data_IF_314118719073
#
_entry.id   IF_314118719073
#
_cell.length_a   1.000
_cell.length_b   1.000
_cell.length_c   1.000
_cell.angle_alpha   90.00
_cell.angle_beta   90.00
_cell.angle_gamma   90.00
#
_symmetry.space_group_name_H-M   'P 1'
#
loop_
_entity.id
_entity.type
_entity.pdbx_description
1 polymer ?
#
# COMPACT_ATOMS: atom_id res chain seq x y z
N UNK A 1 1.49 58.76 -9.76
CA UNK A 1 2.34 57.71 -9.16
C UNK A 1 1.71 56.58 -9.41
N UNK A 2 1.96 55.53 -10.55
CA UNK A 2 1.46 54.35 -10.73
C UNK A 2 2.36 53.51 -10.17
N UNK A 3 1.54 52.57 -9.34
CA UNK A 3 1.75 51.30 -8.63
C UNK A 3 2.27 50.00 -9.67
N UNK A 4 3.32 49.21 -9.63
CA UNK A 4 3.39 48.12 -10.51
C UNK A 4 3.28 46.98 -9.31
N UNK A 5 1.67 46.57 -9.66
CA UNK A 5 1.84 45.51 -8.72
C UNK A 5 2.25 43.58 -9.11
N UNK A 6 3.58 43.64 -8.87
CA UNK A 6 3.98 42.37 -9.25
C UNK A 6 3.62 41.53 -9.19
N UNK A 7 2.47 40.40 -9.27
CA UNK A 7 1.43 39.30 -9.28
C UNK A 7 3.21 37.84 -9.21
N UNK A 8 3.46 37.65 -7.85
CA UNK A 8 4.60 36.48 -7.70
C UNK A 8 3.89 35.50 -8.08
N UNK A 9 3.64 34.55 -9.00
CA UNK A 9 3.49 33.16 -9.56
C UNK A 9 4.01 32.80 -8.53
N UNK A 10 3.65 32.56 -7.37
CA UNK A 10 3.92 31.47 -6.82
C UNK A 10 3.72 30.12 -7.40
N UNK A 11 4.71 28.65 -7.89
CA UNK A 11 4.67 27.93 -8.12
C UNK A 11 3.66 26.96 -7.33
N UNK A 12 2.84 26.35 -8.14
CA UNK A 12 1.75 25.60 -7.56
C UNK A 12 2.85 24.32 -6.25
N UNK A 13 2.29 24.25 -5.08
CA UNK A 13 3.47 23.33 -4.20
C UNK A 13 2.57 21.73 -4.69
N UNK A 14 1.72 21.99 -5.78
CA UNK A 14 0.95 20.25 -5.79
C UNK A 14 1.61 19.15 -6.43
N UNK A 15 2.83 19.30 -7.01
CA UNK A 15 3.55 17.94 -7.73
C UNK A 15 4.44 17.27 -6.89
N UNK A 16 4.66 17.52 -5.60
CA UNK A 16 4.99 16.69 -4.57
C UNK A 16 3.88 16.75 -3.21
N UNK A 17 2.86 16.51 -3.31
CA UNK A 17 1.76 15.75 -2.34
C UNK A 17 2.06 14.87 -2.08
N UNK A 18 1.75 14.08 -0.87
CA UNK A 18 1.89 12.53 -0.24
C UNK A 18 0.78 11.57 -0.91
N UNK A 19 -0.22 12.72 -1.36
CA UNK A 19 -1.47 11.78 -1.47
C UNK A 19 -1.40 11.90 -3.08
N UNK A 20 -0.41 12.52 -3.74
CA UNK A 20 -0.41 12.43 -5.69
C UNK A 20 0.22 11.15 -5.80
N UNK A 21 -1.08 10.75 -6.98
CA UNK A 21 -1.47 9.34 -7.68
C UNK A 21 0.61 8.73 -7.91
N UNK A 22 1.30 7.58 -7.67
CA UNK A 22 2.09 7.20 -7.88
C UNK A 22 1.83 5.11 -8.26
N UNK A 23 2.97 5.15 -8.96
CA UNK A 23 2.41 3.53 -9.81
C UNK A 23 4.24 2.62 -9.50
N UNK A 24 4.50 2.23 -8.19
CA UNK A 24 5.56 1.74 -7.99
C UNK A 24 5.73 0.72 -9.30
N UNK A 25 5.04 -0.17 -9.62
CA UNK A 25 5.53 -0.78 -10.20
C UNK A 25 5.09 -0.87 -11.63
N UNK A 26 4.28 0.30 -11.83
CA UNK A 26 3.57 0.50 -13.09
C UNK A 26 1.85 0.15 -12.94
N UNK A 27 1.83 0.05 -11.62
CA UNK A 27 0.25 0.04 -11.17
C UNK A 27 -0.27 1.21 -10.45
N UNK A 28 -0.69 1.60 -10.68
CA UNK A 28 -1.31 3.06 -9.74
C UNK A 28 -1.84 2.64 -8.52
N UNK A 29 -1.56 3.24 -7.59
CA UNK A 29 -2.50 3.60 -5.92
C UNK A 29 -2.91 5.03 -5.86
N UNK A 30 -4.57 4.58 -5.68
CA UNK A 30 -5.45 5.84 -5.80
C UNK A 30 -6.41 5.55 -4.94
N UNK A 31 -6.56 7.09 -4.95
CA UNK A 31 -8.28 7.09 -3.72
C UNK A 31 -9.35 7.09 -4.38
N UNK A 32 -10.04 5.85 -4.14
CA UNK A 32 -11.17 5.65 -5.22
C UNK A 32 -12.27 7.11 -5.43
N UNK A 33 -12.87 6.86 -6.65
CA UNK A 33 -14.21 7.73 -6.44
C UNK A 33 -15.34 7.36 -6.26
N UNK A 34 -15.71 6.13 -6.28
CA UNK A 34 -17.00 5.07 -5.34
C UNK A 34 -16.64 4.64 -4.35
N UNK A 35 -16.17 5.38 -2.90
CA UNK A 35 -16.03 4.73 -1.70
C UNK A 35 -16.99 3.65 -1.37
N UNK A 36 -16.84 2.82 -0.76
CA UNK A 36 -17.77 1.65 0.05
C UNK A 36 -17.64 1.40 1.28
N UNK A 37 -18.39 1.01 2.11
CA UNK A 37 -18.52 0.44 3.56
C UNK A 37 -17.70 -0.09 3.85
N UNK A 38 -16.86 0.28 4.35
CA UNK A 38 -15.60 -0.67 5.37
C UNK A 38 -15.57 -2.09 5.83
N UNK A 39 -16.69 -1.73 7.04
CA UNK A 39 -17.08 -2.98 7.53
C UNK A 39 -17.64 -4.40 6.58
N UNK A 40 -16.65 -5.35 6.77
CA UNK A 40 -16.63 -6.63 6.12
C UNK A 40 -15.61 -6.60 5.13
N UNK A 41 -15.69 -5.32 4.92
CA UNK A 41 -14.73 -5.14 3.20
C UNK A 41 -13.19 -4.94 3.65
N UNK A 42 -13.14 -3.86 4.80
CA UNK A 42 -11.63 -2.86 4.79
C UNK A 42 -11.47 -1.88 4.18
N UNK A 43 -10.62 -1.53 4.04
CA UNK A 43 -10.00 -0.09 3.29
C UNK A 43 -9.44 0.07 2.29
N UNK A 44 -8.76 -0.75 2.18
CA UNK A 44 -8.14 -0.84 0.61
C UNK A 44 -8.63 -2.52 -0.72
N UNK A 45 -8.68 -2.33 -1.61
CA UNK A 45 -9.07 -3.08 -2.60
C UNK A 45 -7.97 -3.09 -4.16
N UNK A 46 -7.75 -4.17 -4.14
CA UNK A 46 -7.11 -4.01 -6.05
C UNK A 46 -8.06 -4.41 -6.67
N UNK A 47 -8.25 -3.85 -7.98
CA UNK A 47 -9.04 -3.88 -9.03
C UNK A 47 -8.13 -4.83 -10.23
N UNK A 48 -8.93 -5.88 -10.29
CA UNK A 48 -7.99 -6.50 -11.47
C UNK A 48 -9.10 -7.23 -12.35
N UNK A 49 -7.95 -7.47 -13.78
CA UNK A 49 -8.92 -8.19 -15.12
C UNK A 49 -8.79 -9.39 -15.45
N UNK A 50 -9.88 -10.24 -15.59
CA UNK A 50 -9.12 -11.81 -16.65
C UNK A 50 -10.01 -11.40 -17.49
N UNK A 51 -9.64 -12.45 -18.52
CA UNK A 51 -10.25 -12.50 -19.67
C UNK A 51 -10.81 -14.12 -19.94
N UNK A 52 -11.62 -14.43 -19.66
CA UNK A 52 -12.21 -16.07 -18.88
C UNK A 52 -12.38 -16.92 -20.15
N UNK A 53 -11.87 -17.91 -21.40
CA UNK A 53 -12.19 -18.49 -22.49
C UNK A 53 -13.55 -19.38 -21.77
N UNK A 54 -14.31 -20.09 -22.25
CA UNK A 54 -15.60 -20.88 -21.61
C UNK A 54 -15.00 -21.97 -21.49
N UNK A 55 -15.20 -22.11 -19.96
CA UNK A 55 -14.92 -23.41 -19.29
C UNK A 55 -13.79 -23.36 -18.55
N UNK A 56 -13.22 -21.80 -18.76
CA UNK A 56 -12.05 -21.36 -17.45
C UNK A 56 -12.17 -22.61 -15.77
N UNK A 57 -12.15 -22.38 -15.01
CA UNK A 57 -12.13 -22.96 -14.09
C UNK A 57 -11.39 -22.01 -12.27
N UNK A 58 -10.43 -21.43 -13.12
CA UNK A 58 -9.83 -20.40 -12.22
C UNK A 58 -8.97 -19.49 -12.33
N UNK A 59 -8.78 -18.34 -11.88
CA UNK A 59 -8.30 -17.33 -12.06
C UNK A 59 -7.43 -16.51 -10.92
N UNK A 60 -6.32 -16.57 -10.93
CA UNK A 60 -4.99 -16.20 -10.33
C UNK A 60 -4.32 -14.44 -10.46
N UNK A 61 -4.47 -14.17 -9.24
CA UNK A 61 -4.02 -12.91 -9.14
C UNK A 61 -3.02 -12.46 -8.36
N UNK A 62 -1.85 -12.21 -8.71
CA UNK A 62 -0.82 -11.83 -7.79
C UNK A 62 -1.00 -9.83 -7.83
N UNK A 63 -0.88 -9.49 -6.82
CA UNK A 63 -1.17 -8.03 -5.96
C UNK A 63 -0.07 -8.12 -5.25
N UNK A 64 0.89 -6.78 -5.92
CA UNK A 64 1.74 -6.28 -5.07
C UNK A 64 1.54 -4.88 -4.52
N UNK A 65 0.54 -5.44 -3.45
CA UNK A 65 0.39 -4.53 -2.40
C UNK A 65 0.84 -3.59 -1.39
N UNK A 66 2.51 -3.98 -0.95
CA UNK A 66 3.66 -3.36 -0.11
C UNK A 66 2.37 -2.90 1.15
N UNK A 67 2.28 -3.77 1.80
CA UNK A 67 1.65 -3.32 3.63
C UNK A 67 2.74 -3.57 4.44
N UNK A 68 2.89 -2.53 4.78
CA UNK A 68 3.50 -2.60 6.37
C UNK A 68 3.06 -3.75 7.98
N UNK A 69 1.65 -3.95 7.48
CA UNK A 69 1.30 -4.87 8.29
C UNK A 69 1.18 -6.37 8.41
N UNK A 70 1.58 -6.87 9.99
CA UNK A 70 1.98 -8.21 10.59
C UNK A 70 1.22 -8.93 10.42
N UNK A 71 -0.21 -8.89 10.14
CA UNK A 71 -0.73 -10.02 10.55
C UNK A 71 -1.72 -10.53 8.87
N UNK A 72 -0.73 -10.32 8.14
CA UNK A 72 -1.19 -10.71 6.38
C UNK A 72 -1.40 -11.89 6.44
N UNK A 73 -0.85 -12.53 7.05
CA UNK A 73 -0.28 -14.42 7.22
C UNK A 73 -1.66 -15.00 7.58
N UNK A 74 -2.60 -14.21 8.11
CA UNK A 74 -4.17 -14.97 8.66
C UNK A 74 -5.19 -14.38 8.09
N UNK A 75 -4.78 -13.02 7.65
CA UNK A 75 -6.05 -12.04 6.96
C UNK A 75 -7.26 -12.86 5.23
N UNK A 76 -7.85 -12.92 5.27
CA UNK A 76 -8.93 -13.27 4.38
C UNK A 76 -9.01 -12.16 3.06
N UNK A 77 -9.74 -12.64 1.96
CA UNK A 77 -10.02 -12.19 0.84
C UNK A 77 -11.43 -11.63 0.84
N UNK A 78 -12.04 -10.80 0.28
CA UNK A 78 -13.47 -10.67 -0.37
C UNK A 78 -13.34 -10.61 -2.05
N UNK A 79 -13.53 -11.46 -2.91
CA UNK A 79 -13.78 -10.91 -4.00
C UNK A 79 -14.79 -11.17 -4.70
N UNK A 80 -15.28 -9.79 -5.28
CA UNK A 80 -16.36 -9.55 -5.92
C UNK A 80 -16.06 -9.21 -7.08
N UNK A 81 -17.35 -9.68 -7.98
CA UNK A 81 -17.57 -9.01 -9.32
C UNK A 81 -18.02 -7.62 -9.51
N UNK A 82 -17.54 -6.94 -10.23
CA UNK A 82 -17.61 -5.47 -10.34
C UNK A 82 -18.96 -5.66 -11.10
N UNK A 83 -19.54 -5.94 -12.18
CA UNK A 83 -20.92 -5.64 -12.50
C UNK A 83 -22.02 -6.41 -12.00
N UNK A 84 -21.85 -7.18 -11.29
CA UNK A 84 -22.87 -7.89 -10.72
C UNK A 84 -23.00 -7.55 -9.09
N UNK A 85 -21.66 -7.09 -8.43
CA UNK A 85 -21.89 -7.02 -6.93
C UNK A 85 -21.93 -8.00 -6.19
N UNK A 86 -21.45 -9.04 -6.92
CA UNK A 86 -21.97 -10.26 -5.93
C UNK A 86 -20.37 -11.05 -5.59
N UNK A 87 -20.01 -11.73 -4.34
CA UNK A 87 -18.78 -12.40 -3.88
C UNK A 87 -19.07 -13.29 -4.79
N UNK A 88 -17.62 -13.94 -4.81
CA UNK A 88 -16.86 -14.94 -5.38
C UNK A 88 -17.50 -15.95 -4.39
N UNK A 89 -17.64 -17.58 -4.88
CA UNK A 89 -18.44 -18.53 -3.78
C UNK A 89 -16.68 -19.05 -3.41
N UNK A 90 -15.67 -19.18 -4.26
CA UNK A 90 -14.23 -20.18 -3.80
C UNK A 90 -13.78 -19.52 -4.56
N UNK A 91 -12.61 -19.65 -3.49
CA UNK A 91 -11.00 -18.67 -3.55
C UNK A 91 -9.91 -20.15 -2.76
N UNK A 92 -8.48 -19.60 -3.13
CA UNK A 92 -7.59 -20.38 -2.36
C UNK A 92 -6.86 -19.34 -2.34
N UNK A 93 -5.60 -19.04 -1.20
CA UNK A 93 -4.71 -18.39 -0.96
C UNK A 93 -3.26 -19.12 -1.33
N UNK A 94 -2.71 -18.45 -2.73
CA UNK A 94 -1.16 -19.48 -2.31
C UNK A 94 0.39 -18.52 -1.80
N UNK A 95 -0.13 -17.09 -1.68
CA UNK A 95 0.98 -16.86 -0.63
C UNK A 95 0.44 -15.18 -0.59
N UNK A 96 0.99 -15.32 1.19
CA UNK A 96 0.83 -13.96 1.63
C UNK A 96 1.63 -13.41 2.48
N UNK A 97 2.25 -12.15 2.02
CA UNK A 97 3.51 -11.83 2.41
C UNK A 97 3.14 -9.91 2.85
N UNK A 98 3.84 -9.51 3.52
CA UNK A 98 3.64 -7.69 3.84
C UNK A 98 3.91 -7.43 2.18
N UNK A 99 4.86 -7.43 1.41
CA UNK A 99 5.05 -7.39 0.05
C UNK A 99 3.59 -7.61 -0.72
N UNK A 100 3.31 -8.72 -1.24
CA UNK A 100 2.52 -10.02 -1.77
C UNK A 100 1.77 -10.76 -1.50
N UNK A 101 0.72 -10.58 -2.08
CA UNK A 101 -0.61 -11.50 -2.15
C UNK A 101 -0.74 -12.06 -3.24
N UNK A 102 -0.85 -13.95 -3.29
CA UNK A 102 -1.35 -14.34 -4.33
C UNK A 102 -2.42 -15.09 -4.32
N UNK A 103 -3.63 -15.01 -4.95
CA UNK A 103 -4.65 -15.47 -4.97
C UNK A 103 -5.62 -16.31 -6.02
N UNK A 104 -6.36 -17.42 -6.08
CA UNK A 104 -7.21 -17.94 -6.98
C UNK A 104 -7.99 -17.97 -6.86
N UNK A 105 -9.45 -17.81 -7.48
CA UNK A 105 -10.44 -17.89 -7.21
C UNK A 105 -11.33 -18.11 -8.48
N UNK A 106 -12.50 -19.00 -8.45
CA UNK A 106 -13.87 -18.79 -9.06
C UNK A 106 -14.10 -18.12 -10.15
N UNK A 107 -13.82 -18.22 -11.67
CA UNK A 107 -14.63 -17.07 -12.10
C UNK A 107 -16.15 -16.88 -12.64
N UNK A 108 -16.46 -15.67 -12.23
CA UNK A 108 -18.32 -15.69 -12.59
C UNK A 108 -18.54 -15.35 -13.96
N UNK A 109 -19.64 -15.68 -14.31
CA UNK A 109 -20.66 -15.86 -15.90
C UNK A 109 -20.58 -13.99 -15.94
N UNK A 110 -20.19 -13.58 -16.83
CA UNK A 110 -20.36 -12.32 -18.00
C UNK A 110 -19.37 -11.40 -16.55
N UNK A 111 -18.87 -11.69 -15.77
CA UNK A 111 -17.59 -11.10 -15.29
C UNK A 111 -16.09 -10.91 -16.11
N UNK A 112 -15.52 -10.24 -16.18
CA UNK A 112 -13.92 -9.61 -16.73
C UNK A 112 -13.54 -9.04 -15.71
N UNK A 113 -13.84 -8.33 -14.60
CA UNK A 113 -13.17 -7.57 -13.34
C UNK A 113 -13.97 -7.52 -12.50
N UNK A 114 -13.08 -7.67 -11.33
CA UNK A 114 -12.86 -8.01 -9.65
C UNK A 114 -12.40 -6.98 -9.12
N UNK A 115 -13.19 -6.99 -7.86
CA UNK A 115 -12.80 -6.30 -6.97
C UNK A 115 -12.35 -6.89 -5.50
N UNK A 116 -10.87 -6.96 -5.70
CA UNK A 116 -10.29 -7.86 -4.20
C UNK A 116 -9.93 -6.99 -3.25
N UNK A 117 -11.03 -7.40 -2.33
CA UNK A 117 -10.46 -6.42 -1.11
C UNK A 117 -9.59 -7.71 -0.19
N UNK A 118 -8.45 -7.04 -0.12
CA UNK A 118 -7.69 -7.39 0.79
C UNK A 118 -7.15 -7.27 2.17
N UNK A 119 -7.35 -7.53 3.08
CA UNK A 119 -7.05 -7.87 4.70
C UNK A 119 -8.92 -6.99 5.03
N UNK A 120 -9.90 -8.15 4.71
CA UNK A 120 -11.09 -7.36 5.06
C UNK A 120 -11.40 -7.43 6.47
N UNK A 121 -11.94 -6.85 7.08
CA UNK A 121 -12.08 -6.60 9.15
C UNK A 121 -13.48 -6.45 9.16
N UNK A 122 -14.14 -6.30 10.27
CA UNK A 122 -15.26 -6.14 11.20
C UNK A 122 -15.11 -5.25 12.34
N UNK A 123 -15.82 -4.48 12.03
CA UNK A 123 -16.11 -3.23 12.88
C UNK A 123 -16.87 -3.34 14.33
N UNK A 124 -15.83 -3.51 15.14
CA UNK A 124 -16.53 -4.16 16.65
C UNK A 124 -18.29 -3.02 17.31
N UNK A 125 -18.70 -3.66 17.08
CA UNK A 125 -20.15 -2.98 17.58
C UNK A 125 -19.96 -2.40 18.98
N UNK A 126 -19.26 -1.42 19.60
CA UNK A 126 -19.89 -0.87 20.56
C UNK A 126 -18.87 -1.73 21.89
N UNK A 127 -18.31 -1.04 22.51
CA UNK A 127 -18.38 -0.51 24.00
C UNK A 127 -17.70 0.88 23.81
N UNK A 128 -19.09 1.54 24.45
CA UNK A 128 -18.65 3.18 25.08
C UNK A 128 -17.36 3.35 25.57
N UNK A 129 -17.14 1.82 26.64
CA UNK A 129 -15.58 2.10 26.76
C UNK A 129 -14.26 2.03 26.27
N UNK A 130 -14.33 1.62 24.64
CA UNK A 130 -13.37 1.79 23.87
C UNK A 130 -12.92 3.03 23.42
N UNK A 131 -12.57 4.26 23.50
CA UNK A 131 -12.19 5.28 23.12
C UNK A 131 -10.61 4.96 23.05
N UNK A 132 -10.30 3.70 22.81
CA UNK A 132 -8.29 3.56 22.21
C UNK A 132 -9.01 3.14 20.96
N UNK A 133 -8.32 3.26 19.30
CA UNK A 133 -8.80 3.10 18.35
C UNK A 133 -7.79 1.78 18.31
N UNK A 134 -7.16 0.84 18.82
CA UNK A 134 -6.29 -0.25 18.93
C UNK A 134 -7.14 -1.56 19.05
N UNK A 135 -8.57 -1.42 19.15
CA UNK A 135 -8.99 -2.13 19.07
C UNK A 135 -10.72 -2.71 18.37
N UNK A 136 -10.55 -1.87 18.01
CA UNK A 136 -11.88 -1.32 16.73
C UNK A 136 -11.74 -2.60 15.95
N UNK A 137 -10.97 -2.90 15.04
CA UNK A 137 -10.53 -4.05 14.04
C UNK A 137 -10.69 -5.43 14.33
N UNK A 138 -11.70 -6.11 13.93
CA UNK A 138 -10.81 -7.67 13.88
C UNK A 138 -11.20 -8.69 12.99
N UNK A 139 -9.47 -8.40 11.65
CA UNK A 139 -9.67 -8.95 10.54
C UNK A 139 -10.38 -10.45 10.25
N UNK A 140 -11.18 -10.38 8.96
CA UNK A 140 -11.73 -11.92 8.69
C UNK A 140 -10.92 -12.97 8.52
N UNK A 141 -10.71 -14.26 9.17
CA UNK A 141 -9.70 -15.01 9.01
C UNK A 141 -10.24 -15.91 7.91
N UNK A 142 -8.64 -16.18 7.12
CA UNK A 142 -9.26 -17.18 6.03
C UNK A 142 -10.07 -18.63 6.61
N UNK A 143 -10.36 -19.47 5.53
CA UNK A 143 -11.28 -20.18 5.67
C UNK A 143 -10.33 -21.60 5.27
N UNK A 144 -9.16 -21.92 5.86
CA UNK A 144 -7.92 -22.47 5.00
C UNK A 144 -8.87 -24.06 4.83
N UNK A 145 -9.57 -24.45 5.40
CA UNK A 145 -9.97 -25.79 4.52
C UNK A 145 -11.12 -26.30 3.13
N UNK A 146 -11.93 -25.09 3.57
CA UNK A 146 -12.73 -24.88 2.41
C UNK A 146 -12.16 -24.68 1.17
N UNK A 147 -10.76 -24.20 1.16
CA UNK A 147 -10.06 -23.42 0.08
C UNK A 147 -9.30 -24.53 -0.53
N UNK A 148 -8.29 -25.41 0.30
CA UNK A 148 -8.16 -26.36 0.02
C UNK A 148 -8.75 -27.78 -0.49
N UNK A 149 -9.95 -27.54 -0.11
CA UNK A 149 -10.77 -28.53 -0.63
C UNK A 149 -11.25 -28.14 -2.31
N UNK A 150 -12.09 -26.69 -2.68
CA UNK A 150 -11.79 -26.08 -3.68
C UNK A 150 -10.53 -26.32 -4.55
N UNK A 151 -8.90 -26.22 -4.35
CA UNK A 151 -8.06 -26.36 -4.77
C UNK A 151 -7.81 -27.73 -5.73
N UNK A 152 -8.12 -28.50 -4.17
CA UNK A 152 -7.82 -29.93 -4.82
C UNK A 152 -8.56 -30.50 -5.89
N UNK A 153 -9.72 -30.07 -6.44
CA UNK A 153 -10.89 -30.21 -7.42
C UNK A 153 -10.77 -29.57 -8.81
N UNK A 154 -9.29 -28.36 -8.69
CA UNK A 154 -9.43 -28.32 -9.63
C UNK A 154 -7.99 -28.98 -11.00
N UNK A 155 -7.86 -30.13 -10.27
CA UNK A 155 -7.45 -31.40 -11.03
C UNK A 155 -6.05 -30.89 -11.87
N UNK A 156 -5.09 -30.13 -10.92
CA UNK A 156 -3.58 -29.52 -11.89
C UNK A 156 -4.55 -28.43 -13.15
N UNK A 157 -5.85 -28.11 -13.40
CA UNK A 157 -6.05 -26.72 -14.35
C UNK A 157 -5.15 -25.49 -14.34
N UNK A 158 -4.45 -25.21 -15.38
CA UNK A 158 -3.78 -24.10 -15.19
C UNK A 158 -4.83 -22.91 -15.28
N UNK A 159 -5.00 -21.79 -14.54
CA UNK A 159 -5.75 -20.62 -14.07
C UNK A 159 -5.34 -19.64 -15.21
N UNK A 160 -6.22 -19.03 -15.57
CA UNK A 160 -5.98 -17.54 -16.23
C UNK A 160 -5.32 -16.21 -15.44
N UNK A 161 -4.32 -15.91 -15.69
CA UNK A 161 -3.58 -14.94 -14.87
C UNK A 161 -4.45 -13.35 -15.14
N UNK A 162 -4.61 -13.20 -13.86
CA UNK A 162 -5.31 -11.99 -14.08
C UNK A 162 -4.25 -10.50 -14.05
N UNK A 163 -5.04 -9.74 -15.08
CA UNK A 163 -3.65 -8.25 -14.37
C UNK A 163 -3.93 -7.19 -13.38
N UNK A 164 -3.84 -6.61 -13.11
CA UNK A 164 -3.99 -5.90 -11.73
C UNK A 164 -3.70 -4.48 -12.45
N UNK A 165 -4.86 -3.76 -12.40
CA UNK A 165 -5.18 -2.62 -13.30
C UNK A 165 -5.25 -1.56 -12.19
N UNK A 166 -4.80 -1.30 -10.99
CA UNK A 166 -4.89 -0.73 -9.86
C UNK A 166 -5.16 -0.77 -8.65
N UNK A 167 -4.73 -0.17 -7.47
CA UNK A 167 -4.64 -0.36 -6.36
C UNK A 167 -5.77 0.91 -5.56
N UNK A 168 -7.00 0.62 -4.51
CA UNK A 168 -7.52 1.75 -4.52
C UNK A 168 -8.17 1.51 -2.91
N UNK A 169 -7.73 2.50 -2.52
CA UNK A 169 -7.83 3.10 -1.19
C UNK A 169 -9.30 3.73 -0.70
N UNK A 170 -10.18 3.66 0.21
CA UNK A 170 -11.64 3.57 0.49
C UNK A 170 -11.86 5.78 0.62
N UNK A 171 -10.39 5.77 1.08
CA UNK A 171 -10.20 7.28 1.05
C UNK A 171 -8.84 8.25 1.56
N UNK A 172 -8.51 9.44 1.22
CA UNK A 172 -7.32 9.98 1.77
C UNK A 172 -6.73 9.47 3.12
N UNK A 173 -7.79 9.15 4.10
CA UNK A 173 -7.29 8.98 5.20
C UNK A 173 -6.49 7.90 5.64
N UNK A 174 -7.33 6.72 4.90
CA UNK A 174 -7.22 5.39 4.59
C UNK A 174 -5.45 4.98 3.76
N UNK A 175 -5.38 6.04 2.98
CA UNK A 175 -4.63 5.97 1.82
C UNK A 175 -2.82 5.79 2.37
N UNK A 176 -2.48 4.31 1.52
CA UNK A 176 -0.87 4.25 1.98
C UNK A 176 -0.08 5.27 0.44
N UNK A 177 0.37 6.10 1.33
CA UNK A 177 1.27 6.90 0.41
C UNK A 177 2.91 6.31 0.65
N UNK A 178 3.62 7.20 -0.61
CA UNK A 178 4.83 6.51 -0.98
C UNK A 178 5.57 6.59 0.18
N UNK A 179 5.35 6.99 1.47
CA UNK A 179 6.03 6.83 2.70
C UNK A 179 4.80 6.26 3.52
N UNK A 180 3.98 5.27 3.31
CA UNK A 180 3.13 4.19 3.65
C UNK A 180 3.38 2.73 3.59
N UNK A 181 3.60 3.01 1.79
CA UNK A 181 4.13 1.81 1.09
C UNK A 181 5.87 1.21 1.69
N UNK A 182 5.67 0.00 1.47
CA UNK A 182 6.89 -0.45 2.15
C UNK A 182 8.17 -0.94 0.63
N UNK A 183 9.20 -0.93 0.20
CA UNK A 183 9.74 -1.65 -0.61
C UNK A 183 10.01 -3.15 -0.46
N UNK A 184 9.51 -4.04 -1.65
CA UNK A 184 10.66 -4.69 -1.42
C UNK A 184 11.91 -5.51 -0.66
N UNK A 185 11.76 -6.71 -0.73
CA UNK A 185 13.27 -7.60 -0.22
C UNK A 185 14.23 -6.77 -1.42
N UNK A 186 13.90 -7.26 -2.29
CA UNK A 186 14.34 -7.55 -3.59
C UNK A 186 14.86 -6.15 -4.10
N UNK A 187 14.07 -5.29 -3.89
CA UNK A 187 14.13 -3.63 -4.03
C UNK A 187 15.36 -3.03 -2.83
N UNK A 188 15.27 -3.39 -1.65
CA UNK A 188 15.73 -3.12 -0.24
C UNK A 188 16.99 -3.57 -0.49
N UNK A 189 17.22 -4.46 -1.02
CA UNK A 189 19.06 -5.35 -1.03
C UNK A 189 19.73 -4.65 -2.15
N UNK A 190 18.67 -4.34 -3.24
CA UNK A 190 19.43 -3.79 -4.27
C UNK A 190 19.56 -2.04 -3.97
N UNK A 191 19.21 -1.65 -3.32
CA UNK A 191 19.31 -0.02 -2.67
C UNK A 191 20.79 -0.30 -1.96
N UNK A 192 20.58 -1.08 -1.11
CA UNK A 192 21.70 -1.54 0.03
C UNK A 192 22.60 -1.73 -0.89
N UNK A 193 22.76 -2.54 -1.83
CA UNK A 193 24.24 -3.12 -2.38
C UNK A 193 25.00 -1.49 -3.54
N UNK A 194 23.66 -0.59 -3.31
CA UNK A 194 24.69 0.63 -3.65
C UNK A 194 25.06 1.47 -3.20
N UNK A 195 24.90 0.94 -1.61
CA UNK A 195 25.82 2.08 -1.00
C UNK A 195 25.78 1.82 0.12
N UNK A 196 27.60 1.85 0.61
CA UNK A 196 28.11 1.13 1.41
C UNK A 196 27.97 2.04 3.02
N UNK A 197 27.88 2.94 3.19
CA UNK A 197 27.86 3.66 4.22
C UNK A 197 26.25 2.87 5.08
N UNK A 198 26.58 3.56 6.71
CA UNK A 198 25.73 2.94 8.04
C UNK A 198 26.05 3.68 8.74
N UNK A 199 24.86 4.80 9.40
CA UNK A 199 23.36 4.21 8.06
C UNK A 199 23.15 5.00 7.09
N UNK A 200 22.48 4.73 6.18
CA UNK A 200 22.35 5.68 5.07
C UNK A 200 21.09 6.47 5.30
N UNK A 201 21.48 8.20 4.92
CA UNK A 201 20.71 8.70 5.09
C UNK A 201 19.91 9.61 4.30
N UNK A 202 18.22 9.99 5.05
CA UNK A 202 17.32 10.35 3.77
C UNK A 202 16.70 11.73 4.93
N UNK A 203 17.04 12.61 4.01
CA UNK A 203 16.33 14.03 4.18
C UNK A 203 14.65 14.16 3.80
N UNK A 204 13.71 14.18 4.22
CA UNK A 204 12.24 14.78 4.16
C UNK A 204 11.79 15.93 4.54
N UNK A 205 10.92 16.49 3.88
CA UNK A 205 10.52 17.67 4.18
C UNK A 205 8.79 16.94 4.45
N UNK A 206 8.51 17.51 5.58
CA UNK A 206 7.07 17.36 6.44
C UNK A 206 5.86 16.85 5.75
N UNK A 207 5.96 17.31 4.40
CA UNK A 207 4.57 16.27 3.95
C UNK A 207 5.15 14.91 3.40
N UNK A 208 6.02 14.60 3.46
CA UNK A 208 6.60 13.27 3.54
C UNK A 208 7.02 12.85 5.04
N UNK A 209 5.80 12.42 6.27
CA UNK A 209 6.44 11.66 7.26
C UNK A 209 7.02 10.64 7.17
N UNK A 210 8.12 10.55 7.82
CA UNK A 210 8.86 8.92 8.34
C UNK A 210 7.54 8.19 9.07
N UNK A 211 7.29 7.20 8.61
CA UNK A 211 6.36 6.35 9.17
C UNK A 211 6.95 4.81 9.85
N UNK A 212 7.52 4.32 8.95
CA UNK A 212 8.40 2.85 8.70
C UNK A 212 9.39 2.77 9.57
N UNK A 213 9.29 1.92 10.41
CA UNK A 213 10.64 1.72 11.33
C UNK A 213 11.62 0.24 10.97
N UNK A 214 10.63 -0.69 10.38
CA UNK A 214 11.25 -2.17 10.14
C UNK A 214 11.80 -1.91 8.39
N UNK A 215 10.71 -1.05 7.14
CA UNK A 215 10.69 -1.49 6.20
C UNK A 215 11.35 0.29 5.56
N UNK A 216 11.70 -0.25 4.21
CA UNK A 216 12.19 1.02 3.47
C UNK A 216 10.94 1.37 2.69
N UNK A 217 10.76 2.91 2.82
CA UNK A 217 9.37 2.98 2.24
C UNK A 217 9.38 3.05 0.61
N UNK A 218 8.69 2.62 -0.40
CA UNK A 218 8.88 2.83 -1.61
C UNK A 218 9.41 4.11 -2.26
N UNK A 219 8.78 5.48 -1.70
CA UNK A 219 9.94 7.12 -1.64
C UNK A 219 11.35 6.97 -1.88
N UNK A 220 11.76 6.39 -1.20
CA UNK A 220 13.18 5.97 -0.45
C UNK A 220 14.29 5.06 -2.09
N UNK A 221 12.96 4.17 -3.01
CA UNK A 221 13.98 3.65 -3.91
C UNK A 221 14.61 4.48 -5.32
N UNK A 222 13.90 5.75 -5.42
CA UNK A 222 14.26 6.87 -6.15
C UNK A 222 15.00 8.03 -5.54
N UNK A 223 15.33 7.52 -4.23
CA UNK A 223 15.41 9.42 -3.76
C UNK A 223 17.17 9.01 -3.54
N UNK A 224 18.20 9.76 -4.01
CA UNK A 224 19.42 9.76 -3.62
C UNK A 224 19.65 10.31 -2.16
N UNK A 225 20.32 9.40 -1.45
CA UNK A 225 20.23 9.90 -0.18
C UNK A 225 21.48 10.88 -0.07
N UNK A 226 20.52 11.80 1.02
CA UNK A 226 21.56 13.61 0.85
C UNK A 226 21.51 13.80 2.46
N UNK A 227 23.12 14.03 2.62
CA UNK A 227 23.47 14.67 4.08
C UNK A 227 22.82 16.24 4.01
N UNK A 228 22.24 16.96 3.33
CA UNK A 228 21.82 18.40 3.46
C UNK A 228 20.11 18.37 3.06
N UNK A 229 19.69 19.20 3.59
CA UNK A 229 17.96 19.44 3.33
C UNK A 229 17.99 20.78 2.98
N UNK A 230 17.38 21.42 1.62
CA UNK A 230 16.85 22.09 1.05
C UNK A 230 15.19 22.34 0.96
N UNK A 231 14.59 23.69 1.72
CA UNK A 231 13.14 23.97 1.82
C UNK A 231 13.40 25.30 1.62
N UNK A 232 11.94 25.21 1.30
CA UNK A 232 11.24 26.53 1.84
C UNK A 232 10.35 27.09 2.23
N UNK A 233 10.64 28.17 3.36
CA UNK A 233 9.56 28.64 4.69
C UNK A 233 9.16 30.13 3.91
N UNK A 234 8.31 30.22 4.71
CA UNK A 234 7.32 31.54 4.68
C UNK A 234 8.18 32.15 5.98
N UNK A 235 7.98 34.04 5.73
CA UNK A 235 8.74 34.39 6.81
C UNK A 235 8.12 34.53 7.76
N UNK A 236 8.90 34.40 8.83
CA UNK A 236 8.25 33.68 10.61
C UNK A 236 7.59 32.49 10.72
N UNK A 237 7.81 31.80 9.65
CA UNK A 237 7.32 30.13 9.74
C UNK A 237 8.30 29.55 10.38
N UNK A 238 7.74 28.55 11.81
CA UNK A 238 8.83 27.39 11.85
C UNK A 238 8.91 26.07 10.99
N UNK A 239 10.00 26.02 10.39
CA UNK A 239 9.93 25.10 8.88
C UNK A 239 10.05 23.67 10.03
N UNK A 240 9.51 22.81 9.53
CA UNK A 240 10.28 21.31 10.42
C UNK A 240 10.28 20.46 9.00
N UNK A 241 11.50 19.53 9.33
CA UNK A 241 11.69 18.86 8.48
C UNK A 241 12.36 17.26 8.74
N UNK A 242 12.63 16.63 8.40
CA UNK A 242 12.76 15.07 8.95
C UNK A 242 14.28 14.41 8.35
N UNK A 243 14.93 13.58 9.30
CA UNK A 243 16.29 13.08 8.59
C UNK A 243 15.90 11.38 9.09
N UNK A 244 15.48 10.49 8.47
CA UNK A 244 15.29 9.40 8.61
C UNK A 244 17.20 8.77 8.59
N UNK A 245 17.19 7.72 9.26
CA UNK A 245 18.27 7.06 9.42
C UNK A 245 18.31 5.47 9.22
N UNK A 246 18.35 4.85 7.72
CA UNK A 246 18.20 3.38 7.69
C UNK A 246 19.51 2.50 7.98
N UNK A 247 19.91 1.73 9.09
CA UNK A 247 20.57 0.95 9.32
C UNK A 247 20.76 -0.15 8.30
N UNK A 248 21.38 0.44 6.70
CA UNK A 248 21.69 -0.76 6.14
C UNK A 248 22.09 -2.12 6.01
N UNK A 249 23.29 -1.95 6.66
CA UNK A 249 24.48 -2.75 6.54
C UNK A 249 24.59 -3.16 8.26
N UNK A 250 23.52 -3.43 9.17
CA UNK A 250 23.70 -3.61 10.81
C UNK A 250 23.19 -2.82 11.49
N UNK A 251 23.08 -3.15 12.75
CA UNK A 251 22.18 -2.81 13.91
C UNK A 251 23.20 -0.74 13.91
N UNK A 252 22.53 0.08 14.55
CA UNK A 252 23.35 1.17 14.93
C UNK A 252 23.28 1.13 16.06
N UNK A 253 24.20 1.61 17.04
CA UNK A 253 24.88 2.09 18.42
C UNK A 253 25.25 3.15 19.04
N UNK A 254 24.52 3.82 19.80
CA UNK A 254 24.92 5.64 20.26
C UNK A 254 24.51 6.31 18.94
N UNK A 255 23.68 6.24 18.26
CA UNK A 255 23.56 7.30 17.81
C UNK A 255 23.47 8.80 18.44
N UNK A 256 24.27 9.53 17.89
CA UNK A 256 24.22 11.12 18.27
C UNK A 256 24.18 12.07 17.15
N UNK A 257 23.19 12.80 17.62
CA UNK A 257 23.11 14.21 16.12
C UNK A 257 23.61 15.36 16.94
N UNK A 258 24.86 15.85 16.20
CA UNK A 258 25.13 17.30 16.61
C UNK A 258 25.10 18.56 15.68
N UNK A 259 24.51 19.42 16.68
CA UNK A 259 24.30 20.66 15.58
C UNK A 259 25.58 21.38 15.47
N UNK A 260 26.51 21.89 14.76
CA UNK A 260 27.35 23.12 14.71
C UNK A 260 26.37 24.04 15.16
N UNK A 261 27.09 24.85 16.32
CA UNK A 261 27.43 26.45 16.89
C UNK A 261 27.16 27.00 16.38
#
# INVERSE_FOLDING_TARGET
MLLWMTTINLPSQNADSQYASYAPDGVPFEVTREPWITDGLGNHRAVVQAECPTGTKAIRASLKWRRPDVKTDITSFVIVGQKSGKQVAHFWVERRTPEHGVVWFEPMSDEDTYLIYYMPFNLRKGSEECRFMWDYNDYILYPAKEAEDWKASLNNEKPVEATVLRFEEVNNFEAFTQMGNIATTDETDSVRACHSENPVIFTEDRCFPIRLFHHLPVRWLKKVPQDAFEGTAQRNEYYVWQIGLWAAHGALQRVNVVFPT
#
